data_IF_972400659337
#
_entry.id   IF_972400659337
#
_cell.length_a   1.000
_cell.length_b   1.000
_cell.length_c   1.000
_cell.angle_alpha   90.00
_cell.angle_beta   90.00
_cell.angle_gamma   90.00
#
_symmetry.space_group_name_H-M   'P 1'
#
loop_
_entity.id
_entity.type
_entity.pdbx_description
1 polymer ?
#
# COMPACT_ATOMS: atom_id res chain seq x y z
N UNK A 1 -9.84 -9.19 6.77
CA UNK A 1 -8.61 -9.17 7.67
C UNK A 1 -7.88 -8.25 7.28
N UNK A 2 -6.62 -7.88 8.40
CA UNK A 2 -6.47 -6.47 8.45
C UNK A 2 -4.80 -6.78 8.26
N UNK A 3 -3.59 -5.67 7.97
CA UNK A 3 -2.50 -5.31 7.31
C UNK A 3 -1.92 -4.29 8.81
N UNK A 4 -1.28 -5.17 9.36
CA UNK A 4 -0.38 -4.54 10.12
C UNK A 4 0.94 -3.90 9.42
N UNK A 5 1.40 -3.00 10.00
CA UNK A 5 2.36 -2.17 9.36
C UNK A 5 3.44 -1.76 10.63
N UNK A 6 4.85 -2.43 10.51
CA UNK A 6 5.52 -2.66 11.73
C UNK A 6 6.96 -1.64 11.20
N UNK A 7 7.50 -0.97 11.89
CA UNK A 7 9.14 -0.72 11.29
C UNK A 7 10.10 -1.49 12.18
N UNK A 8 11.12 -1.91 11.39
CA UNK A 8 11.83 -2.75 12.30
C UNK A 8 13.34 -2.17 12.09
N UNK A 9 14.14 -2.15 12.98
CA UNK A 9 15.29 -1.02 12.73
C UNK A 9 16.33 -1.67 12.26
N UNK A 10 16.56 -3.05 11.44
CA UNK A 10 17.42 -3.81 11.02
C UNK A 10 16.87 -5.41 10.19
N UNK A 11 17.59 -5.60 9.32
CA UNK A 11 17.38 -7.09 8.59
C UNK A 11 17.27 -8.07 9.79
N UNK A 12 17.97 -8.22 10.59
CA UNK A 12 17.73 -9.36 11.34
C UNK A 12 17.06 -8.93 12.51
N UNK A 13 16.52 -7.82 12.85
CA UNK A 13 14.87 -8.03 13.27
C UNK A 13 13.76 -8.59 13.00
N UNK A 14 14.16 -8.18 11.28
CA UNK A 14 12.82 -8.53 10.59
C UNK A 14 13.05 -9.81 10.15
N UNK A 15 14.07 -10.91 10.25
CA UNK A 15 14.29 -12.37 9.73
C UNK A 15 13.71 -13.00 11.53
N UNK A 16 14.05 -12.72 12.49
CA UNK A 16 13.32 -12.85 13.79
C UNK A 16 12.15 -12.81 13.84
N UNK A 17 11.67 -11.64 13.25
CA UNK A 17 10.17 -11.33 13.16
C UNK A 17 9.86 -12.54 12.14
N UNK A 18 10.04 -12.80 10.88
CA UNK A 18 9.51 -13.53 10.16
C UNK A 18 9.56 -15.25 10.95
N UNK A 19 10.81 -15.40 11.36
CA UNK A 19 10.99 -17.13 11.66
C UNK A 19 9.58 -17.19 13.16
N UNK A 20 9.49 -16.19 13.52
CA UNK A 20 8.50 -16.20 14.90
C UNK A 20 7.37 -16.07 14.76
N UNK A 21 6.66 -15.87 13.18
CA UNK A 21 5.17 -15.53 12.83
C UNK A 21 5.12 -16.62 11.95
N UNK A 22 6.34 -17.53 11.26
CA UNK A 22 6.13 -18.89 10.62
C UNK A 22 6.34 -19.73 12.02
N UNK A 23 6.80 -19.60 13.29
CA UNK A 23 6.86 -20.91 13.99
C UNK A 23 4.97 -20.49 14.79
N UNK A 24 4.26 -19.39 14.67
CA UNK A 24 3.07 -18.95 15.49
C UNK A 24 2.47 -19.59 13.66
N UNK A 25 2.50 -20.34 12.73
CA UNK A 25 1.44 -20.43 12.44
C UNK A 25 1.32 -19.45 10.80
N UNK A 26 1.56 -18.60 11.44
CA UNK A 26 1.14 -17.60 9.83
C UNK A 26 2.18 -17.92 8.92
N UNK A 27 1.79 -17.61 7.57
CA UNK A 27 2.43 -18.48 6.56
C UNK A 27 3.05 -17.56 6.07
N UNK A 28 3.96 -18.11 4.91
CA UNK A 28 4.94 -16.54 4.65
C UNK A 28 3.79 -15.79 3.31
N UNK A 29 3.11 -16.44 2.76
CA UNK A 29 2.16 -15.43 1.80
C UNK A 29 2.07 -13.89 3.01
N UNK A 30 1.49 -14.17 3.97
CA UNK A 30 0.84 -13.41 5.22
C UNK A 30 1.88 -12.29 5.43
N UNK A 31 3.42 -12.41 5.27
CA UNK A 31 4.59 -11.34 5.52
C UNK A 31 5.27 -10.73 4.26
N UNK A 32 4.97 -9.32 4.51
CA UNK A 32 6.21 -9.16 3.30
C UNK A 32 6.97 -7.45 3.88
N UNK A 33 8.00 -7.64 3.46
CA UNK A 33 9.09 -6.89 3.77
C UNK A 33 9.52 -5.73 2.87
N UNK A 34 9.56 -4.50 2.86
CA UNK A 34 9.79 -3.68 2.86
C UNK A 34 11.22 -2.83 2.30
N UNK A 35 12.01 -2.79 2.04
CA UNK A 35 13.01 -1.55 2.41
C UNK A 35 14.36 -1.02 1.36
N UNK A 36 14.70 -0.09 1.53
CA UNK A 36 15.46 0.48 0.17
C UNK A 36 16.41 -0.80 -0.64
N UNK A 37 17.24 -1.44 -0.17
CA UNK A 37 17.99 -2.56 -0.34
C UNK A 37 16.46 -3.51 -0.60
N UNK A 38 16.55 -3.49 -2.04
CA UNK A 38 15.53 -5.31 -2.34
C UNK A 38 16.82 -6.06 -2.45
N UNK A 39 17.85 -6.36 -3.11
CA UNK A 39 19.02 -7.09 -3.65
C UNK A 39 19.11 -7.70 -1.75
N UNK A 40 19.72 -7.63 -0.62
CA UNK A 40 19.36 -8.31 0.21
C UNK A 40 17.96 -8.99 0.60
N UNK A 41 16.78 -8.90 0.76
CA UNK A 41 15.82 -9.33 0.81
C UNK A 41 15.57 -10.38 -0.42
N UNK A 42 15.93 -10.13 -1.84
CA UNK A 42 16.19 -11.31 -2.51
C UNK A 42 16.80 -12.25 -2.14
N UNK A 43 18.31 -12.17 -1.86
CA UNK A 43 19.14 -12.67 -1.33
C UNK A 43 18.88 -13.84 0.16
N UNK A 44 17.91 -13.11 0.74
CA UNK A 44 17.38 -14.23 1.91
C UNK A 44 16.28 -14.68 2.40
N UNK A 45 15.52 -14.95 0.48
CA UNK A 45 14.35 -15.65 0.57
C UNK A 45 13.39 -14.96 1.20
N UNK A 46 13.09 -13.40 1.65
CA UNK A 46 12.15 -12.93 2.00
C UNK A 46 11.53 -11.92 0.97
N UNK A 47 10.22 -12.29 0.56
CA UNK A 47 9.35 -12.19 -0.21
C UNK A 47 9.05 -10.60 -0.32
N UNK A 48 9.18 -9.97 -1.67
CA UNK A 48 9.40 -8.43 -1.75
C UNK A 48 7.86 -7.86 -2.74
N UNK A 49 7.49 -6.56 -2.74
CA UNK A 49 6.10 -6.37 -2.66
C UNK A 49 5.49 -6.56 -3.84
N UNK A 50 5.20 -7.66 -4.63
CA UNK A 50 4.50 -7.73 -5.91
C UNK A 50 2.85 -7.97 -5.97
N UNK A 51 2.30 -7.81 -4.76
CA UNK A 51 0.94 -7.50 -4.23
C UNK A 51 0.43 -6.31 -4.52
N UNK A 52 1.12 -4.89 -4.13
CA UNK A 52 0.90 -3.73 -3.96
C UNK A 52 0.91 -3.10 -5.28
N UNK A 53 2.13 -3.41 -5.95
CA UNK A 53 2.47 -3.04 -7.33
C UNK A 53 0.91 -3.48 -8.00
N UNK A 54 0.51 -5.10 -7.93
CA UNK A 54 -0.69 -5.62 -9.04
C UNK A 54 -2.02 -4.26 -8.24
N UNK A 55 -2.21 -3.71 -7.08
CA UNK A 55 -3.40 -3.20 -6.28
C UNK A 55 -3.49 -1.76 -7.17
N UNK A 56 -1.96 -1.55 -7.27
CA UNK A 56 -1.82 0.08 -7.85
C UNK A 56 -2.00 0.13 -9.53
N UNK A 57 -1.32 -0.62 -9.67
CA UNK A 57 -1.81 -1.28 -10.97
C UNK A 57 -3.80 -1.09 -11.64
N UNK A 58 -4.38 -1.76 -10.84
CA UNK A 58 -5.45 -2.24 -11.17
C UNK A 58 -6.28 -1.00 -10.74
N UNK A 59 -6.01 -0.05 -9.82
CA UNK A 59 -6.44 0.85 -9.29
C UNK A 59 -6.32 2.24 -10.25
N UNK A 60 -5.47 2.56 -10.94
CA UNK A 60 -4.94 3.50 -11.88
C UNK A 60 -5.59 2.73 -13.10
N UNK A 61 -5.32 2.01 -13.38
CA UNK A 61 -5.87 1.26 -15.01
C UNK A 61 -7.60 1.66 -14.92
N UNK A 62 -8.48 1.52 -13.33
CA UNK A 62 -9.71 1.76 -13.45
C UNK A 62 -9.78 3.06 -13.67
N UNK A 63 -9.59 3.62 -13.12
CA UNK A 63 -9.29 5.39 -13.24
C UNK A 63 -9.35 5.88 -14.48
N UNK A 64 -7.51 5.60 -15.08
CA UNK A 64 -7.81 5.74 -16.79
C UNK A 64 -8.99 4.68 -17.74
N UNK A 65 -9.78 3.96 -17.45
CA UNK A 65 -10.29 3.41 -18.13
C UNK A 65 -11.58 4.20 -18.00
N UNK A 66 -11.96 4.81 -16.86
CA UNK A 66 -13.21 5.81 -16.56
C UNK A 66 -12.71 7.40 -17.56
N UNK A 67 -12.04 7.30 -17.25
CA UNK A 67 -11.25 8.90 -18.29
C UNK A 67 -11.27 8.31 -19.58
N UNK A 68 -11.16 7.42 -20.15
CA UNK A 68 -10.80 7.30 -21.74
C UNK A 68 -12.46 6.86 -21.97
N UNK A 69 -12.95 6.48 -21.02
CA UNK A 69 -14.65 5.97 -21.52
C UNK A 69 -15.06 7.67 -21.57
N UNK A 70 -14.92 8.78 -20.47
CA UNK A 70 -16.13 9.90 -20.51
C UNK A 70 -15.10 10.68 -21.90
N UNK A 71 -13.66 10.73 -22.31
CA UNK A 71 -13.19 10.79 -23.33
C UNK A 71 -14.10 10.26 -24.76
N UNK A 72 -14.34 9.10 -24.68
CA UNK A 72 -14.88 8.27 -26.02
C UNK A 72 -15.83 9.25 -26.30
N UNK A 73 -17.00 8.67 -24.86
CA UNK A 73 -18.04 9.96 -25.10
C UNK A 73 -18.13 11.15 -25.68
N UNK A 74 -17.61 12.01 -24.91
CA UNK A 74 -17.63 12.97 -25.91
C UNK A 74 -17.12 13.56 -26.78
N UNK A 75 -15.68 12.36 -27.70
CA UNK A 75 -16.00 12.27 -28.89
C UNK A 75 -16.96 12.00 -30.25
N UNK A 76 -17.43 10.87 -29.42
CA UNK A 76 -18.24 10.03 -29.92
C UNK A 76 -19.54 11.36 -30.39
N UNK A 77 -20.14 11.97 -29.02
CA UNK A 77 -20.94 13.83 -29.50
C UNK A 77 -20.42 14.18 -30.30
N UNK A 78 -19.28 14.41 -30.03
CA UNK A 78 -18.87 15.95 -31.09
C UNK A 78 -18.75 15.32 -32.32
N UNK A 79 -18.11 14.12 -32.75
CA UNK A 79 -18.76 13.16 -34.25
C UNK A 79 -19.76 13.27 -34.95
N UNK A 80 -21.06 13.45 -33.57
CA UNK A 80 -22.47 13.07 -34.19
C UNK A 80 -22.58 14.55 -34.38
N UNK A 81 -22.11 15.38 -33.68
CA UNK A 81 -22.84 17.21 -33.70
C UNK A 81 -21.97 17.43 -34.97
N UNK A 82 -20.66 17.83 -35.11
CA UNK A 82 -19.91 18.37 -36.32
C UNK A 82 -19.92 17.62 -37.79
N UNK A 83 -20.58 16.10 -37.66
CA UNK A 83 -20.57 14.85 -39.05
C UNK A 83 -19.53 15.49 -39.92
N UNK A 84 -18.34 15.38 -39.59
CA UNK A 84 -17.20 15.63 -40.08
C UNK A 84 -16.60 14.71 -41.03
N UNK A 85 -17.50 13.52 -41.19
CA UNK A 85 -17.49 12.12 -42.22
C UNK A 85 -18.77 11.96 -42.96
N UNK A 86 -19.81 12.70 -42.84
CA UNK A 86 -21.05 12.83 -43.03
C UNK A 86 -22.17 12.46 -42.02
N UNK A 87 -23.51 12.07 -42.70
CA UNK A 87 -24.16 11.38 -41.70
C UNK A 87 -24.55 9.95 -41.60
N UNK A 88 -24.04 9.50 -42.43
CA UNK A 88 -24.13 7.93 -42.87
C UNK A 88 -22.95 7.08 -42.15
N UNK A 89 -22.81 7.88 -40.84
CA UNK A 89 -21.55 6.64 -39.99
C UNK A 89 -22.42 6.11 -39.03
N UNK A 90 -22.07 4.35 -38.91
CA UNK A 90 -22.77 3.40 -38.38
C UNK A 90 -22.69 3.61 -37.26
N UNK A 91 -23.35 3.31 -36.78
CA UNK A 91 -23.54 3.11 -35.15
C UNK A 91 -22.13 2.56 -34.14
N UNK A 92 -21.98 1.11 -35.34
CA UNK A 92 -20.59 0.64 -34.14
C UNK A 92 -19.13 1.36 -34.50
N UNK A 93 -19.05 1.88 -35.44
CA UNK A 93 -17.87 3.32 -35.06
C UNK A 93 -17.89 4.18 -33.93
N UNK A 94 -19.02 4.83 -33.22
CA UNK A 94 -19.51 5.52 -32.49
C UNK A 94 -19.20 4.20 -31.55
N UNK A 95 -19.97 3.46 -31.32
CA UNK A 95 -19.56 2.51 -30.10
C UNK A 95 -17.92 2.31 -29.92
N UNK A 96 -17.20 1.54 -31.00
CA UNK A 96 -15.99 1.33 -31.16
C UNK A 96 -15.17 2.03 -30.56
N UNK A 97 -15.58 4.05 -31.45
CA UNK A 97 -14.26 4.52 -30.41
C UNK A 97 -14.74 4.80 -28.74
N UNK A 98 -15.68 4.52 -28.60
CA UNK A 98 -15.46 4.80 -26.46
C UNK A 98 -15.07 3.41 -26.42
N UNK A 99 -15.26 2.63 -26.67
CA UNK A 99 -14.52 0.86 -26.78
C UNK A 99 -13.24 1.17 -26.39
N UNK A 100 -12.20 1.19 -27.40
CA UNK A 100 -10.97 2.20 -27.63
C UNK A 100 -10.29 2.80 -26.90
N UNK A 101 -11.37 4.02 -26.93
CA UNK A 101 -10.52 5.02 -26.03
C UNK A 101 -10.69 4.86 -24.15
N UNK A 102 -11.43 4.32 -23.81
CA UNK A 102 -11.65 3.25 -22.77
C UNK A 102 -10.49 2.27 -22.65
N UNK A 103 -10.15 1.23 -23.44
CA UNK A 103 -9.06 0.35 -23.38
C UNK A 103 -7.75 1.14 -23.47
N UNK A 104 -7.24 2.27 -23.97
CA UNK A 104 -6.48 2.42 -23.83
C UNK A 104 -6.29 3.91 -22.70
N UNK A 105 -7.16 4.39 -22.04
CA UNK A 105 -7.27 5.02 -20.89
C UNK A 105 -6.79 3.87 -19.93
N UNK A 106 -7.49 2.28 -19.64
CA UNK A 106 -7.15 1.35 -18.70
C UNK A 106 -5.51 0.65 -19.13
N UNK A 107 -5.19 1.01 -20.04
CA UNK A 107 -3.80 0.71 -20.26
C UNK A 107 -2.79 1.79 -20.02
N UNK A 108 -2.88 3.22 -20.44
CA UNK A 108 -2.42 4.20 -20.12
C UNK A 108 -2.30 4.03 -18.48
N UNK A 109 -3.52 4.03 -18.16
CA UNK A 109 -3.63 4.27 -16.70
C UNK A 109 -2.82 3.37 -15.57
N UNK A 110 -2.99 2.16 -16.19
CA UNK A 110 -1.94 0.56 -16.12
C UNK A 110 -0.68 0.80 -15.37
N UNK A 111 -0.16 1.57 -16.71
CA UNK A 111 1.12 1.67 -16.86
C UNK A 111 1.52 2.76 -15.79
N UNK A 112 1.06 3.55 -15.99
CA UNK A 112 0.83 4.92 -14.89
C UNK A 112 0.97 4.24 -13.28
N UNK A 113 0.55 3.05 -13.64
CA UNK A 113 0.06 2.80 -11.15
C UNK A 113 1.44 1.70 -11.42
N UNK A 114 2.26 1.01 -12.30
CA UNK A 114 2.87 0.27 -12.42
C UNK A 114 4.33 1.61 -12.11
N UNK A 115 4.55 2.40 -12.81
CA UNK A 115 5.50 3.31 -12.70
C UNK A 115 5.33 4.49 -11.62
N UNK A 116 4.65 4.45 -11.31
CA UNK A 116 4.54 5.33 -9.76
C UNK A 116 4.48 4.65 -8.91
N UNK A 117 5.35 5.11 -7.51
CA UNK A 117 5.29 4.72 -6.29
C UNK A 117 4.57 4.78 -5.45
N UNK A 118 4.35 3.43 -5.05
CA UNK A 118 2.89 2.98 -4.20
C UNK A 118 2.60 3.95 -3.37
N UNK A 119 0.86 4.26 -3.61
CA UNK A 119 0.41 5.06 -2.67
C UNK A 119 0.42 4.89 -1.00
N UNK A 120 0.29 3.83 -1.17
CA UNK A 120 0.03 3.49 0.37
C UNK A 120 1.90 2.84 0.94
N UNK A 121 2.43 2.90 0.12
CA UNK A 121 4.24 3.17 0.93
C UNK A 121 4.52 4.65 0.83
N UNK A 122 4.35 5.37 0.06
CA UNK A 122 4.25 6.69 0.23
C UNK A 122 5.09 7.73 0.94
N UNK A 123 3.60 7.09 2.04
CA UNK A 123 3.68 7.97 3.52
C UNK A 123 4.92 7.54 4.21
N UNK A 124 5.78 6.26 4.42
CA UNK A 124 6.81 5.55 5.03
C UNK A 124 7.85 5.31 3.92
N UNK A 125 7.70 6.45 2.65
CA UNK A 125 9.18 6.37 2.01
C UNK A 125 10.95 6.77 2.87
N UNK A 126 10.08 7.82 3.89
CA UNK A 126 11.15 8.71 4.36
C UNK A 126 11.76 7.64 5.50
N UNK A 127 11.03 7.06 5.91
CA UNK A 127 11.51 5.95 7.15
C UNK A 127 12.08 4.74 6.44
N UNK A 128 11.93 3.97 5.34
CA UNK A 128 12.38 3.31 4.13
C UNK A 128 13.66 3.95 3.86
N UNK A 129 13.67 5.39 3.43
CA UNK A 129 15.12 6.27 3.18
C UNK A 129 15.95 6.14 3.84
N UNK A 130 15.76 5.70 4.98
CA UNK A 130 16.57 6.19 6.30
C UNK A 130 17.04 4.72 6.70
N UNK A 131 16.88 4.04 6.01
CA UNK A 131 17.34 2.52 6.03
C UNK A 131 16.34 1.94 7.05
N UNK A 132 15.45 2.57 6.91
CA UNK A 132 14.55 1.19 8.00
C UNK A 132 13.34 0.09 7.39
N UNK A 133 13.19 -0.92 7.51
CA UNK A 133 12.70 -2.22 7.19
C UNK A 133 11.22 -2.37 7.65
N UNK A 134 9.88 -1.84 6.55
CA UNK A 134 8.97 -1.97 6.77
C UNK A 134 8.39 -3.05 6.38
N UNK A 135 7.71 -4.02 7.67
CA UNK A 135 6.80 -5.12 7.61
C UNK A 135 5.63 -4.93 7.85
N UNK A 136 4.77 -5.37 6.78
CA UNK A 136 3.94 -5.83 6.70
C UNK A 136 3.39 -7.50 6.89
N UNK A 137 2.24 -7.42 7.76
CA UNK A 137 1.92 -8.56 8.34
C UNK A 137 0.54 -8.80 8.49
N UNK A 138 -0.42 -10.08 7.14
CA UNK A 138 -1.30 -9.66 7.28
C UNK A 138 -2.31 -10.57 8.26
N UNK A 139 -3.11 -10.10 9.47
CA UNK A 139 -3.81 -11.15 10.09
C UNK A 139 -4.95 -11.21 9.96
N UNK A 140 -5.71 -12.02 10.31
CA UNK A 140 -7.01 -12.29 10.59
C UNK A 140 -7.65 -12.10 11.69
N UNK A 141 -8.81 -11.58 11.96
CA UNK A 141 -9.39 -10.62 13.10
C UNK A 141 -8.66 -11.46 14.36
N UNK A 142 -9.47 -12.43 14.41
CA UNK A 142 -9.01 -13.51 14.89
C UNK A 142 -7.83 -13.59 15.52
N UNK A 143 -6.41 -13.47 14.67
CA UNK A 143 -5.34 -13.79 14.88
C UNK A 143 -4.50 -12.47 15.26
N UNK A 144 -5.37 -11.28 15.27
CA UNK A 144 -4.98 -10.36 15.09
C UNK A 144 -4.44 -9.83 16.85
N UNK A 145 -4.76 -10.14 17.61
CA UNK A 145 -4.51 -10.31 19.05
C UNK A 145 -3.21 -11.18 19.19
N UNK A 146 -3.00 -12.68 18.80
CA UNK A 146 -2.07 -13.50 19.16
C UNK A 146 -0.43 -12.65 18.50
N UNK A 147 -1.01 -12.00 16.99
CA UNK A 147 0.39 -11.55 16.42
C UNK A 147 0.88 -9.99 17.01
N UNK A 148 0.04 -8.86 17.66
CA UNK A 148 0.15 -8.26 18.68
C UNK A 148 0.94 -8.74 19.55
N UNK A 149 0.73 -9.21 20.35
CA UNK A 149 1.13 -10.09 21.63
C UNK A 149 2.29 -10.27 21.53
N UNK A 150 2.48 -11.41 20.37
CA UNK A 150 3.68 -11.80 20.69
C UNK A 150 5.01 -10.70 19.87
N UNK A 151 4.29 -9.94 18.85
CA UNK A 151 5.54 -8.55 18.37
C UNK A 151 5.49 -7.85 19.64
N UNK A 152 4.59 -7.87 20.77
CA UNK A 152 5.09 -6.70 21.74
C UNK A 152 5.93 -7.67 22.65
N UNK A 153 5.96 -9.00 22.62
CA UNK A 153 6.42 -9.54 23.83
C UNK A 153 7.75 -10.00 23.22
N UNK A 154 8.02 -9.78 21.62
CA UNK A 154 9.55 -10.86 21.35
C UNK A 154 10.42 -9.65 20.43
N UNK A 155 9.01 -9.03 20.40
CA UNK A 155 10.21 -8.03 18.94
C UNK A 155 9.79 -6.17 19.79
N UNK A 156 10.19 -6.26 20.80
CA UNK A 156 9.58 -4.41 21.24
C UNK A 156 10.32 -3.73 20.45
N UNK A 157 11.40 -3.57 19.90
CA UNK A 157 11.96 -2.95 18.84
C UNK A 157 11.59 -2.75 17.94
N UNK A 158 10.49 -3.64 17.28
CA UNK A 158 9.56 -3.18 15.88
C UNK A 158 8.42 -2.39 16.34
N UNK A 159 8.36 -1.32 15.98
CA UNK A 159 7.38 -0.15 16.20
C UNK A 159 6.04 -0.11 15.17
N UNK A 160 4.70 -0.28 15.64
CA UNK A 160 3.17 -0.66 15.07
C UNK A 160 2.82 1.02 14.51
N UNK A 161 3.05 1.22 13.95
CA UNK A 161 3.40 2.12 13.08
C UNK A 161 2.03 2.71 11.91
N UNK A 162 0.96 1.58 11.65
CA UNK A 162 -0.20 2.10 11.05
C UNK A 162 -0.61 0.65 11.09
N UNK A 163 -2.38 0.46 10.78
CA UNK A 163 -2.99 -0.83 10.86
C UNK A 163 -4.14 -0.25 9.77
N UNK A 164 -4.16 -1.14 8.46
CA UNK A 164 -4.93 -0.97 7.87
C UNK A 164 -6.01 -2.04 7.51
N UNK A 165 -7.74 -1.86 7.66
CA UNK A 165 -9.02 -2.76 7.92
C UNK A 165 -9.14 -3.39 6.64
N UNK A 166 -8.45 -2.69 5.55
CA UNK A 166 -9.23 -2.15 3.77
C UNK A 166 -8.20 -2.29 3.58
N UNK A 167 -6.92 -3.40 3.70
CA UNK A 167 -5.71 -3.51 2.56
C UNK A 167 -5.91 -4.16 1.49
N UNK A 168 -7.42 -4.87 1.01
CA UNK A 168 -7.24 -5.22 -0.42
C UNK A 168 -8.19 -4.02 -1.45
N UNK A 169 -8.45 -3.19 -0.69
CA UNK A 169 -9.46 -2.15 -1.39
C UNK A 169 -8.03 -1.10 -2.16
N UNK A 170 -8.07 -0.98 -2.94
CA UNK A 170 -7.23 -0.16 -3.83
C UNK A 170 -7.14 1.18 -3.71
N UNK A 171 -9.02 1.66 -3.11
CA UNK A 171 -9.10 2.53 -2.50
C UNK A 171 -8.67 3.07 -1.50
N UNK A 172 -8.62 2.63 -0.47
CA UNK A 172 -8.69 2.61 0.52
C UNK A 172 -6.93 3.47 1.17
N UNK A 173 -6.81 4.24 2.18
CA UNK A 173 -5.82 5.38 2.25
C UNK A 173 -5.57 4.38 3.75
N UNK A 174 -4.31 3.96 4.16
CA UNK A 174 -3.56 3.78 5.64
C UNK A 174 -3.37 4.98 6.37
N UNK A 175 -3.74 4.81 7.36
CA UNK A 175 -3.84 6.28 8.30
C UNK A 175 -2.37 5.80 9.53
N UNK A 176 -1.53 6.43 9.57
CA UNK A 176 -0.25 6.08 10.23
C UNK A 176 -0.69 6.88 12.00
N UNK A 177 -0.82 5.76 12.45
CA UNK A 177 -0.86 5.71 13.96
C UNK A 177 -0.12 6.76 14.72
N UNK A 178 -0.46 7.62 15.35
CA UNK A 178 0.20 9.09 15.85
C UNK A 178 0.72 8.03 17.09
N UNK A 179 2.35 8.26 17.16
CA UNK A 179 3.40 8.05 17.89
C UNK A 179 2.91 8.62 19.00
N UNK A 180 2.31 7.79 20.48
CA UNK A 180 2.05 8.00 21.68
C UNK A 180 3.46 8.69 22.17
N UNK A 181 3.47 10.03 21.73
CA UNK A 181 5.04 10.75 22.46
C UNK A 181 5.14 10.15 23.65
N UNK A 182 5.94 9.66 24.10
CA UNK A 182 6.65 9.27 25.33
C UNK A 182 6.20 10.63 26.12
N UNK A 183 5.55 10.39 26.98
CA UNK A 183 5.38 10.89 27.96
C UNK A 183 6.78 10.90 28.89
N UNK A 184 7.99 11.37 28.83
CA UNK A 184 9.39 11.34 29.68
C UNK A 184 8.52 12.17 30.75
N UNK A 185 8.70 11.31 31.74
CA UNK A 185 8.87 11.23 33.37
C UNK A 185 9.67 12.79 33.93
N UNK A 186 9.38 13.43 35.05
CA UNK A 186 10.15 13.86 35.95
C UNK A 186 10.25 14.84 36.45
N UNK A 187 9.40 15.78 36.88
CA UNK A 187 9.94 16.95 37.64
C UNK A 187 9.56 16.84 39.57
N UNK A 188 10.34 15.68 40.03
CA UNK A 188 9.57 15.91 41.56
C UNK A 188 9.67 17.10 42.50
N UNK A 189 8.59 17.30 43.06
CA UNK A 189 8.38 18.41 43.73
C UNK A 189 9.64 18.88 44.58
N UNK A 190 10.40 19.64 44.58
CA UNK A 190 11.37 20.22 45.59
C UNK A 190 11.02 20.92 46.81
N UNK A 191 10.57 20.25 47.70
CA UNK A 191 9.97 20.82 49.04
C UNK A 191 10.12 20.16 50.02
N UNK A 192 11.54 19.27 50.20
CA UNK A 192 11.82 19.08 51.53
C UNK A 192 13.28 19.44 51.83
N UNK A 193 13.83 20.48 52.17
CA UNK A 193 15.08 20.97 52.83
C UNK A 193 15.20 21.87 53.40
N UNK A 194 15.31 22.77 54.49
CA UNK A 194 15.24 24.21 55.14
C UNK A 194 14.41 24.76 55.62
N UNK A 195 13.71 23.84 56.35
CA UNK A 195 13.39 24.23 57.54
C UNK A 195 13.29 23.44 58.39
#
# INVERSE_FOLDING_TARGET
MKCLYYLAPTLQSTRQVSDDLHAAGVNDFFLHVISKDESGLKQQHIHSSNYLETLDLVRDGLIGAGIGFLCGLAAAGLMMAFQPFGPDVPDIVYFMLVVLATLFGAWEGGLTGIATENKKLKRFHRDIEAGRYLILIYAWKEQEAAVRAMMRARHAEAELIAVDSHFINPFSAVKRRRRASARRTGALPQDQAWQ
#
